data_IF_318376096039
#
_entry.id   IF_318376096039
#
_cell.length_a   1.000
_cell.length_b   1.000
_cell.length_c   1.000
_cell.angle_alpha   90.00
_cell.angle_beta   90.00
_cell.angle_gamma   90.00
#
_symmetry.space_group_name_H-M   'P 1'
#
loop_
_entity.id
_entity.type
_entity.pdbx_description
1 polymer ?
#
# COMPACT_ATOMS: atom_id res chain seq x y z
N UNK A 1 18.64 10.47 4.62
CA UNK A 1 17.79 9.50 5.22
C UNK A 1 16.64 10.13 5.76
N UNK A 2 15.99 11.40 6.30
CA UNK A 2 15.29 12.27 6.98
C UNK A 2 14.29 12.60 5.44
N UNK A 3 14.49 13.05 4.82
CA UNK A 3 13.71 13.48 3.37
C UNK A 3 13.14 12.43 2.93
N UNK A 4 13.66 11.19 2.82
CA UNK A 4 13.59 10.15 2.33
C UNK A 4 12.46 9.28 3.33
N UNK A 5 13.08 9.57 4.27
CA UNK A 5 11.68 8.84 5.44
C UNK A 5 10.23 9.88 5.70
N UNK A 6 10.89 10.84 5.61
CA UNK A 6 9.64 11.82 5.31
C UNK A 6 8.43 11.73 4.07
N UNK A 7 9.00 11.70 3.09
CA UNK A 7 8.00 11.72 1.55
C UNK A 7 7.28 10.08 1.29
N UNK A 8 8.23 8.89 2.32
CA UNK A 8 8.22 7.76 2.03
C UNK A 8 6.91 7.49 2.93
N UNK A 9 7.02 7.87 4.80
CA UNK A 9 6.15 8.27 5.49
C UNK A 9 4.55 8.90 5.07
N UNK A 10 5.03 10.19 4.76
CA UNK A 10 3.88 11.03 3.72
C UNK A 10 2.95 10.32 2.86
N UNK A 11 3.66 9.60 2.12
CA UNK A 11 2.47 8.62 0.81
C UNK A 11 2.31 7.49 1.36
N UNK A 12 2.78 6.45 2.39
CA UNK A 12 2.21 5.79 3.26
C UNK A 12 0.56 5.84 3.81
N UNK A 13 0.96 6.79 4.77
CA UNK A 13 -0.17 7.73 5.13
C UNK A 13 -1.57 8.11 4.09
N UNK A 14 -1.03 8.56 2.89
CA UNK A 14 -1.96 9.25 2.26
C UNK A 14 -2.80 8.06 1.59
N UNK A 15 -1.74 6.94 1.27
CA UNK A 15 -2.81 5.72 0.81
C UNK A 15 -3.97 5.09 2.00
N UNK A 16 -3.02 5.13 3.17
CA UNK A 16 -3.84 4.91 4.09
C UNK A 16 -5.00 5.30 4.62
N UNK A 17 -4.67 6.79 4.38
CA UNK A 17 -5.91 7.85 4.45
C UNK A 17 -6.80 6.96 3.10
N UNK A 18 -6.51 7.01 1.93
CA UNK A 18 -7.59 6.34 1.25
C UNK A 18 -8.29 5.28 0.89
N UNK A 19 -7.60 4.42 1.67
CA UNK A 19 -8.13 3.21 2.16
C UNK A 19 -9.11 3.65 3.36
N UNK A 20 -9.35 4.29 3.86
CA UNK A 20 -10.45 4.89 5.61
C UNK A 20 -11.03 5.46 4.82
N UNK A 21 -11.04 6.19 3.33
CA UNK A 21 -12.50 6.95 2.30
C UNK A 21 -12.57 5.87 1.64
N UNK A 22 -12.18 4.70 1.12
CA UNK A 22 -12.53 3.50 0.31
C UNK A 22 -13.83 2.77 0.99
N UNK A 23 -13.44 2.61 2.07
CA UNK A 23 -14.54 1.72 3.70
C UNK A 23 -15.47 2.79 3.64
N UNK A 24 -15.70 3.52 2.96
CA UNK A 24 -17.16 4.27 2.80
C UNK A 24 -17.67 4.84 1.85
N UNK A 25 -16.65 5.25 0.95
CA UNK A 25 -17.12 6.06 -0.53
C UNK A 25 -16.24 5.31 -1.50
N UNK A 26 -16.89 5.56 -3.01
CA UNK A 26 -16.31 4.81 -3.86
C UNK A 26 -15.31 5.91 -4.39
N UNK A 27 -15.28 7.30 -3.76
CA UNK A 27 -14.39 8.26 -4.02
C UNK A 27 -12.86 7.85 -4.27
N UNK A 28 -12.10 8.48 -5.33
CA UNK A 28 -12.59 8.77 -6.47
C UNK A 28 -13.32 8.10 -7.88
N UNK A 29 -13.76 7.13 -7.97
CA UNK A 29 -13.99 6.48 -8.55
C UNK A 29 -15.99 6.82 -8.17
N UNK A 30 -16.48 6.66 -9.84
CA UNK A 30 -18.41 6.90 -9.68
C UNK A 30 -18.83 6.32 -9.10
N UNK A 31 -18.60 4.20 -8.92
CA UNK A 31 -19.54 4.28 -8.26
C UNK A 31 -18.92 2.46 -7.70
N UNK A 32 -19.21 1.85 -6.46
CA UNK A 32 -18.27 0.92 -6.11
C UNK A 32 -18.49 -0.22 -7.15
N UNK A 33 -18.98 -0.69 -7.77
CA UNK A 33 -18.38 -1.68 -8.79
C UNK A 33 -17.19 -1.18 -9.50
N UNK A 34 -17.13 -0.15 -9.91
CA UNK A 34 -15.61 0.99 -10.08
C UNK A 34 -14.74 0.49 -9.71
N UNK A 35 -15.08 0.70 -7.97
CA UNK A 35 -13.70 0.24 -7.08
C UNK A 35 -13.65 -1.42 -7.08
N UNK A 36 -14.87 -1.60 -7.01
CA UNK A 36 -13.97 -3.75 -7.38
C UNK A 36 -13.58 -3.75 -8.46
N UNK A 37 -13.67 -3.37 -9.84
CA UNK A 37 -13.24 -3.72 -10.80
C UNK A 37 -11.55 -3.05 -10.56
N UNK A 38 -11.52 -1.58 -10.03
CA UNK A 38 -10.13 -1.05 -10.65
C UNK A 38 -9.46 -1.03 -9.47
N UNK A 39 -9.70 -1.68 -8.31
CA UNK A 39 -9.07 -1.25 -6.78
C UNK A 39 -8.82 -2.32 -6.25
N UNK A 40 -10.06 -3.60 -6.21
CA UNK A 40 -9.82 -4.52 -5.59
C UNK A 40 -9.84 -5.97 -6.96
N UNK A 41 -10.06 -5.48 -8.05
CA UNK A 41 -9.33 -6.54 -8.97
C UNK A 41 -10.92 -7.51 -9.62
N UNK A 42 -12.16 -7.54 -8.51
CA UNK A 42 -13.28 -8.36 -8.94
C UNK A 42 -13.84 -8.39 -10.40
N UNK A 43 -13.77 -9.44 -11.28
CA UNK A 43 -14.63 -9.29 -12.28
C UNK A 43 -15.99 -8.86 -12.51
N UNK A 44 -16.96 -9.87 -11.51
CA UNK A 44 -18.41 -9.00 -11.05
C UNK A 44 -18.43 -8.23 -10.84
N UNK A 45 -17.73 -7.37 -10.42
CA UNK A 45 -17.96 -5.90 -9.64
C UNK A 45 -18.75 -6.07 -8.43
N UNK A 46 -18.70 -7.00 -7.99
CA UNK A 46 -19.39 -7.21 -6.41
C UNK A 46 -18.37 -6.56 -5.39
N UNK A 47 -18.73 -5.98 -4.59
CA UNK A 47 -18.45 -5.55 -3.56
C UNK A 47 -18.82 -5.72 -1.95
N UNK A 48 -18.80 -7.16 -1.62
CA UNK A 48 -19.09 -7.59 -0.24
C UNK A 48 -18.27 -6.70 0.95
N UNK A 49 -19.41 -5.88 1.55
CA UNK A 49 -19.11 -5.18 2.23
C UNK A 49 -18.74 -5.02 3.66
N UNK A 50 -19.32 -6.56 4.24
CA UNK A 50 -18.93 -7.19 5.03
C UNK A 50 -17.70 -7.48 5.42
N UNK A 51 -17.43 -8.03 3.95
CA UNK A 51 -15.42 -8.29 4.05
C UNK A 51 -14.79 -6.99 3.73
N UNK A 52 -14.92 -6.29 2.47
CA UNK A 52 -14.26 -5.15 1.92
C UNK A 52 -13.88 -3.94 3.06
N UNK A 53 -15.01 -3.92 3.92
CA UNK A 53 -14.84 -2.77 4.77
C UNK A 53 -13.31 -3.12 5.43
N UNK A 54 -13.91 -3.79 6.87
CA UNK A 54 -12.74 -4.29 7.47
C UNK A 54 -11.39 -4.45 6.75
N UNK A 55 -11.15 -5.34 5.84
CA UNK A 55 -10.05 -4.76 4.67
C UNK A 55 -9.44 -4.06 4.91
N UNK A 56 -10.09 -3.12 4.48
CA UNK A 56 -9.88 -1.86 3.88
C UNK A 56 -9.27 -1.02 5.08
N UNK A 57 -10.16 -1.17 6.20
CA UNK A 57 -9.62 -0.24 7.15
C UNK A 57 -8.05 -1.49 7.84
N UNK A 58 -7.82 -2.19 7.71
CA UNK A 58 -6.92 -3.23 8.31
C UNK A 58 -5.82 -2.73 7.59
N UNK A 59 -5.84 -2.57 5.98
CA UNK A 59 -4.50 -1.88 5.07
C UNK A 59 -4.50 -0.82 5.47
N UNK A 60 -5.60 0.35 6.00
CA UNK A 60 -5.33 1.58 6.52
C UNK A 60 -4.48 1.61 7.74
N UNK A 61 -5.03 0.55 8.54
CA UNK A 61 -4.04 0.66 10.33
C UNK A 61 -2.79 0.22 9.50
N UNK A 62 -2.74 -0.80 9.04
CA UNK A 62 -1.23 -1.03 8.51
C UNK A 62 -0.03 -0.52 7.64
N UNK A 63 -0.44 0.47 6.99
CA UNK A 63 0.05 1.74 6.11
C UNK A 63 0.20 2.89 7.06
N UNK A 64 -0.81 3.34 8.43
CA UNK A 64 -0.32 4.02 9.18
C UNK A 64 0.39 3.48 9.67
N UNK A 65 0.70 2.24 10.59
CA UNK A 65 1.89 2.06 11.33
C UNK A 65 3.19 1.84 10.44
N UNK A 66 3.00 1.40 9.34
CA UNK A 66 4.67 1.41 8.17
C UNK A 66 4.87 2.57 8.02
N UNK A 67 3.65 3.93 8.07
CA UNK A 67 4.05 5.35 7.98
C UNK A 67 4.74 5.76 9.22
N UNK A 68 4.41 5.24 10.30
CA UNK A 68 4.88 5.98 11.65
C UNK A 68 6.32 4.93 11.85
N UNK A 69 6.42 3.91 10.92
CA UNK A 69 7.69 2.75 11.48
C UNK A 69 9.11 3.87 10.71
N UNK A 70 8.67 4.00 9.30
CA UNK A 70 9.30 4.96 8.16
C UNK A 70 9.96 6.19 9.14
N UNK A 71 8.93 6.93 9.62
CA UNK A 71 8.95 8.30 10.06
C UNK A 71 10.08 8.31 11.50
N UNK A 72 9.93 7.25 12.26
CA UNK A 72 10.96 7.33 12.91
C UNK A 72 12.24 6.54 12.78
N UNK A 73 12.01 5.47 11.87
CA UNK A 73 13.59 5.59 11.84
C UNK A 73 14.28 6.42 11.11
N UNK A 74 13.66 7.00 10.21
CA UNK A 74 14.39 8.15 9.58
C UNK A 74 14.03 9.60 10.24
N UNK A 75 14.11 9.41 11.51
CA UNK A 75 13.99 10.46 12.75
C UNK A 75 13.01 11.64 12.48
N UNK A 76 12.32 11.70 11.88
CA UNK A 76 11.20 12.76 11.46
C UNK A 76 10.38 12.41 12.50
N UNK A 77 10.00 11.80 13.44
CA UNK A 77 9.22 11.41 14.57
C UNK A 77 10.14 10.91 15.38
N UNK A 78 9.72 10.97 16.85
CA UNK A 78 10.46 10.53 18.25
C UNK A 78 9.43 9.42 18.27
N UNK A 79 10.98 8.00 18.41
CA UNK A 79 10.26 6.87 18.20
C UNK A 79 9.77 6.56 20.08
N UNK A 80 8.51 5.90 20.17
CA UNK A 80 7.99 5.60 20.88
C UNK A 80 7.98 3.66 21.37
N UNK A 81 9.18 3.24 20.01
CA UNK A 81 9.68 1.64 20.01
C UNK A 81 10.60 1.71 20.31
N UNK A 82 11.51 0.53 20.69
CA UNK A 82 13.40 0.37 20.54
C UNK A 82 13.42 0.52 19.47
N UNK A 83 14.81 0.79 19.11
CA UNK A 83 14.96 0.74 17.66
C UNK A 83 15.63 -0.65 16.85
N UNK A 84 15.86 -1.44 17.69
CA UNK A 84 15.19 -2.80 17.25
C UNK A 84 14.41 -2.97 16.31
N UNK A 85 13.21 -2.39 16.87
CA UNK A 85 11.50 -3.22 17.18
C UNK A 85 11.18 -2.33 15.01
N UNK A 86 11.63 -1.28 15.55
CA UNK A 86 11.49 0.08 14.08
C UNK A 86 12.16 -0.67 13.18
N UNK A 87 13.62 -0.46 13.36
CA UNK A 87 14.51 -1.24 12.26
C UNK A 87 13.51 -2.76 11.34
N UNK A 88 13.19 -3.62 12.29
CA UNK A 88 12.95 -5.06 11.72
C UNK A 88 11.40 -4.89 11.32
N UNK A 89 10.17 -3.72 11.62
CA UNK A 89 9.65 -3.17 11.48
C UNK A 89 9.60 -2.49 9.85
N UNK A 90 10.43 -1.82 9.62
CA UNK A 90 10.55 -1.26 8.32
C UNK A 90 10.83 -2.08 7.61
N UNK A 91 11.87 -3.35 7.65
CA UNK A 91 12.24 -3.85 6.40
C UNK A 91 10.85 -5.04 6.37
N UNK A 92 10.21 -5.22 7.57
CA UNK A 92 9.12 -6.15 6.84
C UNK A 92 7.95 -5.36 5.81
N UNK A 93 8.51 -3.90 6.44
CA UNK A 93 7.39 -3.04 5.59
C UNK A 93 7.77 -3.24 3.92
N UNK A 94 9.47 -3.05 4.05
CA UNK A 94 10.19 -3.13 2.43
C UNK A 94 9.89 -4.42 1.82
N UNK A 95 10.00 -5.52 2.78
CA UNK A 95 9.81 -6.90 2.21
C UNK A 95 8.48 -7.17 1.90
N UNK A 96 7.29 -6.82 2.44
CA UNK A 96 5.99 -6.52 1.78
C UNK A 96 5.75 -6.03 0.95
N UNK A 97 6.07 -4.74 0.31
CA UNK A 97 6.06 -3.96 -0.18
C UNK A 97 6.19 -4.01 -1.43
N UNK A 98 8.19 -4.73 -1.67
CA UNK A 98 8.53 -5.01 -2.26
C UNK A 98 7.65 -6.57 -3.20
N UNK A 99 7.92 -7.57 -2.06
CA UNK A 99 6.72 -8.68 -2.46
C UNK A 99 5.52 -8.62 -3.23
N UNK A 100 4.43 -7.39 -2.66
CA UNK A 100 3.74 -7.49 -3.38
C UNK A 100 3.54 -6.56 -5.03
N UNK A 101 4.93 -5.66 -5.23
CA UNK A 101 4.75 -5.04 -6.07
C UNK A 101 5.40 -5.76 -7.14
N UNK A 102 6.69 -6.71 -6.98
CA UNK A 102 7.11 -7.71 -7.61
C UNK A 102 5.99 -8.71 -8.23
N UNK A 103 5.19 -9.42 -7.55
CA UNK A 103 4.24 -10.16 -7.76
C UNK A 103 3.17 -9.42 -8.61
N UNK A 104 2.44 -8.45 -8.06
CA UNK A 104 1.89 -7.93 -9.31
C UNK A 104 2.17 -7.57 -10.10
N UNK A 105 3.34 -7.55 -10.91
CA UNK A 105 4.09 -7.41 -12.45
C UNK A 105 4.06 -8.80 -13.08
N UNK A 106 4.35 -9.58 -11.91
CA UNK A 106 4.36 -11.17 -12.84
C UNK A 106 2.79 -11.56 -13.16
N UNK A 107 1.91 -11.24 -12.12
CA UNK A 107 0.58 -11.74 -12.27
C UNK A 107 -0.09 -10.70 -13.29
N UNK A 108 -0.08 -9.08 -13.19
CA UNK A 108 -0.83 -8.31 -14.73
C UNK A 108 -0.03 -8.42 -15.84
N UNK A 109 1.19 -8.56 -15.33
CA UNK A 109 1.76 -8.81 -16.67
C UNK A 109 1.96 -9.85 -17.53
N UNK A 110 1.87 -11.48 -16.85
CA UNK A 110 1.80 -12.94 -17.41
C UNK A 110 0.18 -13.08 -17.82
N UNK A 111 -0.64 -12.42 -17.46
CA UNK A 111 -2.39 -12.51 -17.46
C UNK A 111 -2.97 -13.52 -16.68
N UNK A 112 -1.69 -13.80 -15.96
CA UNK A 112 -2.62 -14.58 -14.30
C UNK A 112 -3.90 -14.04 -14.10
N UNK A 113 -4.89 -15.32 -13.63
CA UNK A 113 -5.75 -14.75 -12.74
C UNK A 113 -6.87 -13.90 -13.81
N UNK A 114 -8.41 -13.72 -12.88
CA UNK A 114 -9.69 -13.39 -13.72
C UNK A 114 -9.62 -12.28 -13.72
N UNK A 115 -8.56 -11.24 -12.99
CA UNK A 115 -8.89 -9.97 -13.18
C UNK A 115 -8.73 -9.05 -13.73
N UNK A 116 -9.80 -8.00 -13.97
CA UNK A 116 -10.17 -6.73 -15.25
C UNK A 116 -8.99 -6.38 -15.69
N UNK A 117 -9.11 -5.78 -17.15
CA UNK A 117 -8.26 -5.46 -17.58
C UNK A 117 -8.09 -3.83 -17.08
N UNK A 118 -9.10 -3.40 -16.83
CA UNK A 118 -9.15 -2.24 -15.94
C UNK A 118 -8.03 -2.05 -14.88
N UNK A 119 -7.99 -3.06 -13.97
CA UNK A 119 -6.95 -3.41 -12.72
C UNK A 119 -6.00 -3.36 -13.06
N UNK A 120 -5.89 -4.91 -14.31
CA UNK A 120 -4.08 -5.10 -14.27
C UNK A 120 -3.42 -3.49 -15.13
N UNK A 121 -4.27 -2.85 -15.99
CA UNK A 121 -3.58 -2.03 -16.38
C UNK A 121 -2.98 -0.88 -15.19
N UNK A 122 -3.78 -0.60 -14.16
CA UNK A 122 -3.49 -0.03 -13.11
C UNK A 122 -2.48 -0.43 -11.99
N UNK A 123 -2.52 -1.74 -11.91
CA UNK A 123 -1.63 -2.37 -11.37
C UNK A 123 0.05 -2.46 -12.15
N UNK A 124 0.08 -2.57 -13.19
CA UNK A 124 0.65 -2.58 -13.99
C UNK A 124 1.30 -0.67 -14.09
N UNK A 125 1.08 0.08 -14.11
CA UNK A 125 1.07 1.62 -14.45
C UNK A 125 1.58 2.70 -12.82
N UNK A 126 0.55 1.63 -11.93
CA UNK A 126 0.65 2.72 -10.68
C UNK A 126 0.74 1.95 -9.19
N UNK A 127 -0.39 0.80 -9.17
CA UNK A 127 0.30 0.33 -8.06
C UNK A 127 1.20 -0.71 -7.92
N UNK A 128 1.49 -1.53 -8.95
CA UNK A 128 3.21 -2.37 -8.78
C UNK A 128 4.10 -0.97 -8.17
N UNK A 129 4.61 -0.37 -9.54
CA UNK A 129 5.67 0.70 -9.22
C UNK A 129 5.41 1.77 -7.82
N UNK A 130 3.90 2.50 -7.62
CA UNK A 130 4.56 2.31 -6.15
C UNK A 130 4.99 1.63 -5.10
N UNK A 131 4.34 0.52 -5.27
CA UNK A 131 4.71 -0.46 -3.74
C UNK A 131 6.56 -0.77 -4.47
N UNK A 132 6.65 -1.08 -5.41
CA UNK A 132 8.52 -0.78 -5.38
C UNK A 132 8.90 0.05 -5.09
N UNK A 133 8.72 1.33 -5.50
CA UNK A 133 9.24 2.43 -5.36
C UNK A 133 8.97 2.85 -3.63
N UNK A 134 8.23 2.74 -2.90
CA UNK A 134 8.05 2.72 -1.67
C UNK A 134 8.94 1.72 -0.91
N UNK A 135 8.29 0.62 -1.11
CA UNK A 135 9.30 -0.89 -0.59
C UNK A 135 10.96 0.03 0.02
N UNK A 136 11.23 -0.10 -1.72
CA UNK A 136 13.03 0.47 -2.28
C UNK A 136 13.36 1.80 -0.98
N UNK A 137 12.28 2.79 -1.00
CA UNK A 137 12.70 3.74 -0.08
C UNK A 137 12.24 3.30 1.11
N UNK A 138 11.93 2.86 1.56
CA UNK A 138 11.75 2.19 3.02
C UNK A 138 12.96 1.57 3.24
N UNK A 139 13.79 0.26 2.19
CA UNK A 139 14.91 -0.46 2.35
C UNK A 139 15.82 0.76 2.61
N UNK A 140 16.24 1.71 1.55
CA UNK A 140 17.04 2.30 1.74
C UNK A 140 16.77 2.89 3.13
N UNK A 141 16.03 3.74 3.95
CA UNK A 141 15.42 4.33 5.13
C UNK A 141 16.30 3.19 6.32
N UNK A 142 15.98 1.86 5.72
CA UNK A 142 16.49 1.35 7.31
C UNK A 142 18.06 0.91 7.16
N UNK A 143 18.85 0.94 5.78
CA UNK A 143 20.42 0.98 5.78
C UNK A 143 20.76 2.15 5.99
N UNK A 144 20.76 3.20 5.48
CA UNK A 144 21.32 4.50 5.80
C UNK A 144 20.93 5.31 6.94
#
# INVERSE_FOLDING_TARGET
>A
MEIIAAVTGAALALIGALHVVWAFSPWPLATREALARNVVGRSDGSLPLGFFVPASLAVAVALAAAAYLVAAEGGVLRGALPEVLVTAGVWGVAAVLLGRGAWGLVESGLRRGDAPEAYRRLDLRCYSPLCLALGTSAAAVALL
#
